data_IF_613313549398
#
_entry.id   IF_613313549398
#
_cell.length_a   1.000
_cell.length_b   1.000
_cell.length_c   1.000
_cell.angle_alpha   90.00
_cell.angle_beta   90.00
_cell.angle_gamma   90.00
#
_symmetry.space_group_name_H-M   'P 1'
#
loop_
_entity.id
_entity.type
_entity.pdbx_description
1 polymer ?
#
# COMPACT_ATOMS: atom_id res chain seq x y z
N UNK A 1 -6.23 11.73 19.79
CA UNK A 1 -6.73 10.14 19.99
C UNK A 1 -5.95 9.56 20.86
N UNK A 2 -6.29 8.15 21.83
CA UNK A 2 -6.26 7.69 22.75
C UNK A 2 -5.23 6.74 22.04
N UNK A 3 -3.81 6.03 21.92
CA UNK A 3 -3.84 4.75 22.04
C UNK A 3 -5.02 3.67 21.95
N UNK A 4 -5.87 3.72 23.24
CA UNK A 4 -6.66 2.38 22.94
C UNK A 4 -7.57 2.84 21.71
N UNK A 5 -8.02 3.77 21.48
CA UNK A 5 -8.62 3.80 19.77
C UNK A 5 -7.88 3.64 19.12
N UNK A 6 -6.86 3.85 18.94
CA UNK A 6 -5.78 3.69 17.48
C UNK A 6 -5.52 1.95 17.31
N UNK A 7 -5.65 1.63 18.31
CA UNK A 7 -5.09 -0.06 18.66
C UNK A 7 -7.07 -0.68 17.95
N UNK A 8 -8.33 -0.32 18.44
CA UNK A 8 -9.30 -0.29 17.98
C UNK A 8 -9.82 -0.27 16.29
N UNK A 9 -8.82 0.69 15.60
CA UNK A 9 -9.16 1.39 14.76
C UNK A 9 -8.63 0.55 13.42
N UNK A 10 -6.75 0.01 14.37
CA UNK A 10 -6.23 -0.69 13.65
C UNK A 10 -6.82 -2.41 13.20
N UNK A 11 -7.23 -3.31 14.22
CA UNK A 11 -8.15 -3.81 14.41
C UNK A 11 -9.27 -3.78 13.18
N UNK A 12 -10.16 -2.82 13.14
CA UNK A 12 -11.19 -2.69 12.27
C UNK A 12 -10.72 -2.89 11.06
N UNK A 13 -9.45 -2.10 10.81
CA UNK A 13 -9.33 -1.87 9.17
C UNK A 13 -8.16 -2.56 8.48
N UNK A 14 -7.56 -3.75 9.52
CA UNK A 14 -6.73 -4.82 9.20
C UNK A 14 -7.26 -5.82 8.01
N UNK A 15 -8.81 -5.71 8.11
CA UNK A 15 -9.40 -6.82 7.65
C UNK A 15 -9.57 -6.17 6.04
N UNK A 16 -9.50 -5.27 5.38
CA UNK A 16 -10.34 -4.24 4.43
C UNK A 16 -8.52 -4.50 3.51
N UNK A 17 -7.90 -4.64 3.83
CA UNK A 17 -6.48 -4.81 2.76
C UNK A 17 -6.53 -6.76 2.57
N UNK A 18 -6.78 -7.11 3.37
CA UNK A 18 -6.51 -8.62 3.17
C UNK A 18 -7.80 -9.43 2.79
N UNK A 19 -9.01 -8.75 2.60
CA UNK A 19 -10.17 -9.36 2.30
C UNK A 19 -10.31 -8.73 0.46
N UNK A 20 -10.25 -7.56 0.51
CA UNK A 20 -10.15 -6.10 -0.67
C UNK A 20 -9.44 -7.08 -1.42
N UNK A 21 -7.92 -7.74 -0.90
CA UNK A 21 -6.92 -8.45 -1.93
C UNK A 21 -7.28 -9.15 -2.45
N UNK A 22 -7.88 -9.86 -1.48
CA UNK A 22 -8.08 -11.48 -2.27
C UNK A 22 -9.59 -11.80 -3.04
N UNK A 23 -10.73 -10.63 -2.86
CA UNK A 23 -11.64 -10.57 -3.92
C UNK A 23 -11.20 -9.82 -5.16
N UNK A 24 -9.82 -9.04 -4.87
CA UNK A 24 -9.12 -8.51 -6.41
C UNK A 24 -8.06 -9.84 -7.15
N UNK A 25 -7.85 -10.59 -6.14
CA UNK A 25 -6.95 -11.95 -6.78
C UNK A 25 -8.60 -12.78 -7.73
N UNK A 26 -8.85 -12.53 -6.84
CA UNK A 26 -10.26 -14.03 -7.83
C UNK A 26 -11.01 -13.09 -8.74
N UNK A 27 -11.17 -11.88 -8.85
CA UNK A 27 -11.74 -10.90 -9.65
C UNK A 27 -10.42 -11.14 -11.22
N UNK A 28 -9.70 -10.88 -11.14
CA UNK A 28 -8.16 -10.89 -11.94
C UNK A 28 -7.82 -12.22 -12.40
N UNK A 29 -7.90 -13.45 -11.72
CA UNK A 29 -8.26 -14.67 -12.06
C UNK A 29 -9.50 -15.15 -13.44
N UNK A 30 -10.27 -14.75 -12.89
CA UNK A 30 -11.40 -14.89 -13.40
C UNK A 30 -11.59 -14.22 -14.67
N UNK A 31 -10.94 -12.85 -14.62
CA UNK A 31 -11.01 -11.91 -15.97
C UNK A 31 -9.81 -12.33 -16.81
N UNK A 32 -8.89 -12.64 -16.59
CA UNK A 32 -7.82 -13.22 -16.93
C UNK A 32 -8.40 -15.20 -17.73
N UNK A 33 -8.96 -15.70 -17.34
CA UNK A 33 -9.67 -17.30 -17.60
C UNK A 33 -10.95 -16.46 -18.62
N UNK A 34 -11.50 -15.58 -17.87
CA UNK A 34 -12.78 -15.22 -19.50
C UNK A 34 -12.47 -14.39 -20.49
N UNK A 35 -11.38 -14.02 -20.39
CA UNK A 35 -10.50 -13.08 -21.20
C UNK A 35 -11.38 -11.63 -21.21
N UNK A 36 -12.25 -11.11 -19.91
CA UNK A 36 -12.74 -10.06 -19.91
C UNK A 36 -12.02 -8.67 -19.62
N UNK A 37 -12.18 -7.53 -20.45
CA UNK A 37 -11.10 -6.44 -20.19
C UNK A 37 -12.25 -5.61 -19.32
N UNK A 38 -13.51 -5.55 -19.41
CA UNK A 38 -13.86 -5.03 -17.74
C UNK A 38 -13.37 -5.78 -16.84
N UNK A 39 -13.72 -6.58 -16.51
CA UNK A 39 -13.16 -7.71 -15.23
C UNK A 39 -11.74 -7.30 -15.00
N UNK A 40 -10.70 -7.19 -15.42
CA UNK A 40 -9.70 -6.81 -15.58
C UNK A 40 -9.59 -5.52 -15.05
N UNK A 41 -9.88 -4.67 -15.84
CA UNK A 41 -10.17 -3.39 -15.18
C UNK A 41 -10.19 -3.22 -13.88
N UNK A 42 -11.41 -4.05 -13.84
CA UNK A 42 -12.00 -3.62 -12.29
C UNK A 42 -11.10 -4.53 -11.46
N UNK A 43 -10.64 -5.35 -10.96
CA UNK A 43 -9.74 -5.86 -10.53
C UNK A 43 -8.32 -4.99 -10.32
N UNK A 44 -7.62 -4.56 -11.18
CA UNK A 44 -6.48 -3.50 -11.35
C UNK A 44 -7.04 -2.06 -10.03
N UNK A 45 -8.17 -1.55 -10.93
CA UNK A 45 -9.08 -0.75 -9.39
C UNK A 45 -8.74 -1.15 -8.15
N UNK A 46 -9.23 -2.37 -7.59
CA UNK A 46 -9.31 -3.08 -6.58
C UNK A 46 -8.15 -2.90 -6.32
N UNK A 47 -6.94 -3.38 -6.80
CA UNK A 47 -5.74 -3.84 -5.97
C UNK A 47 -5.00 -2.21 -5.83
N UNK A 48 -5.19 -1.01 -6.64
CA UNK A 48 -4.63 0.17 -6.90
C UNK A 48 -5.63 1.01 -5.43
N UNK A 49 -6.78 1.03 -5.26
CA UNK A 49 -7.23 1.11 -3.89
C UNK A 49 -6.91 0.16 -2.58
N UNK A 50 -6.66 -0.89 -2.41
CA UNK A 50 -6.17 -1.35 -1.53
C UNK A 50 -4.94 -1.26 -1.16
N UNK A 51 -4.29 -1.55 -1.91
CA UNK A 51 -2.49 -0.52 -1.92
C UNK A 51 -2.26 0.92 -1.06
N UNK A 52 -3.39 1.80 -1.57
CA UNK A 52 -3.81 2.93 -1.24
C UNK A 52 -3.91 2.91 0.33
N UNK A 53 -4.97 2.09 0.54
CA UNK A 53 -6.06 1.45 1.89
C UNK A 53 -4.76 1.18 3.04
N UNK A 54 -3.82 0.19 2.02
CA UNK A 54 -2.76 -0.43 3.51
C UNK A 54 -1.80 0.48 4.32
N UNK A 55 -1.47 1.69 3.20
CA UNK A 55 -0.70 2.33 4.02
C UNK A 55 -1.00 2.76 5.56
N UNK A 56 -2.73 3.48 5.54
CA UNK A 56 -2.55 3.73 6.67
C UNK A 56 -3.19 3.05 7.51
N UNK A 57 -3.68 1.57 7.18
CA UNK A 57 -3.59 0.39 8.24
C UNK A 57 -2.42 0.28 8.51
N UNK A 58 -1.50 -0.15 8.22
CA UNK A 58 0.06 -0.13 8.22
C UNK A 58 0.41 0.94 9.15
N UNK A 59 0.23 2.50 9.09
CA UNK A 59 0.47 3.43 10.21
C UNK A 59 -0.40 3.10 11.73
N UNK A 60 -1.37 2.74 11.36
CA UNK A 60 -2.35 2.54 12.43
C UNK A 60 -1.90 1.11 13.67
N UNK A 61 -1.56 0.34 13.14
CA UNK A 61 -0.67 -1.01 13.29
C UNK A 61 0.59 -0.28 14.32
N UNK A 62 1.55 0.76 13.72
CA UNK A 62 2.79 1.44 14.89
C UNK A 62 1.81 2.19 15.89
N UNK A 63 1.13 2.79 15.64
CA UNK A 63 0.33 3.20 16.54
C UNK A 63 -0.69 2.28 17.87
N UNK A 64 -0.57 1.33 17.53
CA UNK A 64 -1.34 -0.07 18.14
C UNK A 64 -0.35 -0.60 18.93
N UNK A 65 0.47 -1.09 18.42
CA UNK A 65 2.09 -1.66 19.00
C UNK A 65 2.50 -0.89 20.24
N UNK A 66 2.88 0.48 20.00
CA UNK A 66 2.55 1.51 21.26
C UNK A 66 1.69 1.33 22.34
N UNK A 67 0.51 1.21 21.76
CA UNK A 67 -0.60 0.97 22.75
C UNK A 67 -0.69 0.08 23.85
N UNK A 68 0.20 -1.40 23.24
CA UNK A 68 0.50 -2.44 23.87
C UNK A 68 1.49 -2.91 24.56
N UNK A 69 2.63 -2.27 24.33
CA UNK A 69 4.05 -2.73 24.71
C UNK A 69 4.04 -3.40 25.23
N UNK A 70 3.66 -2.21 26.71
CA UNK A 70 3.73 -2.36 28.24
C UNK A 70 2.85 -3.31 28.81
N UNK A 71 1.95 -3.95 27.78
CA UNK A 71 0.73 -5.20 28.55
C UNK A 71 1.49 -6.61 29.40
N UNK A 72 1.21 -6.45 29.91
CA UNK A 72 1.67 -8.02 30.96
C UNK A 72 1.41 -8.80 29.73
N UNK A 73 1.92 -10.15 28.94
CA UNK A 73 2.03 -11.29 27.94
C UNK A 73 1.80 -10.94 26.85
N UNK A 74 2.16 -9.77 26.79
CA UNK A 74 2.45 -9.42 25.06
C UNK A 74 4.13 -9.73 24.74
N UNK A 75 4.39 -10.09 23.90
CA UNK A 75 5.75 -10.75 23.64
C UNK A 75 6.47 -9.21 22.61
N UNK A 76 7.09 -8.73 22.74
CA UNK A 76 7.80 -7.59 21.95
C UNK A 76 7.92 -8.36 20.49
N UNK A 77 9.22 -9.26 20.68
CA UNK A 77 9.95 -9.97 20.03
C UNK A 77 8.44 -10.55 18.55
N UNK A 78 7.52 -11.17 18.56
CA UNK A 78 5.96 -11.32 18.10
C UNK A 78 5.87 -10.06 17.37
N UNK A 79 5.47 -8.99 18.01
CA UNK A 79 4.68 -7.56 17.44
C UNK A 79 5.65 -7.27 16.71
N UNK A 80 7.28 -7.09 17.06
CA UNK A 80 8.19 -6.92 15.97
C UNK A 80 8.47 -7.38 14.85
N UNK A 81 8.41 -9.13 14.58
CA UNK A 81 8.45 -9.97 13.58
C UNK A 81 7.14 -9.79 12.94
N UNK A 82 5.93 -9.22 13.51
CA UNK A 82 4.60 -9.14 12.57
C UNK A 82 4.73 -7.70 12.15
N UNK A 83 5.61 -6.37 12.56
CA UNK A 83 5.66 -5.56 12.03
C UNK A 83 6.39 -5.54 10.41
N UNK A 84 7.76 -6.29 10.64
CA UNK A 84 8.59 -6.67 9.83
C UNK A 84 7.82 -7.43 8.30
N UNK A 85 7.12 -8.40 9.23
CA UNK A 85 6.44 -8.96 7.84
C UNK A 85 5.11 -8.23 6.84
N UNK A 86 4.66 -7.09 8.12
CA UNK A 86 3.67 -6.14 7.64
C UNK A 86 4.14 -5.85 6.67
N UNK A 87 5.34 -5.00 6.55
CA UNK A 87 6.61 -4.35 6.16
C UNK A 87 7.01 -4.73 4.43
N UNK A 88 7.51 -5.54 4.34
CA UNK A 88 7.60 -6.69 3.58
C UNK A 88 6.46 -6.95 2.60
N UNK A 89 4.85 -7.48 3.60
CA UNK A 89 3.84 -7.20 2.38
C UNK A 89 3.09 -5.84 1.41
N UNK A 90 3.50 -4.45 2.56
CA UNK A 90 3.07 -3.52 2.51
C UNK A 90 3.86 -3.32 0.84
N UNK A 91 4.95 -3.46 1.25
CA UNK A 91 6.14 -3.11 0.07
C UNK A 91 5.26 -3.59 -1.30
N UNK A 92 5.68 -5.09 -0.99
CA UNK A 92 4.64 -5.70 -2.48
C UNK A 92 3.60 -5.04 -2.72
N UNK A 93 3.09 -5.23 -1.96
CA UNK A 93 1.45 -4.65 -1.95
C UNK A 93 1.58 -3.34 -2.94
N UNK A 94 2.23 -2.34 -2.32
CA UNK A 94 2.38 -0.93 -3.30
C UNK A 94 2.87 -0.98 -4.76
N UNK A 95 3.68 -1.77 -4.66
CA UNK A 95 4.51 -2.44 -6.27
C UNK A 95 3.15 -3.13 -7.18
N UNK A 96 2.44 -3.94 -6.40
CA UNK A 96 1.48 -4.67 -6.91
C UNK A 96 0.28 -3.23 -7.73
N UNK A 97 0.20 -2.66 -6.31
CA UNK A 97 -0.63 -1.22 -7.00
C UNK A 97 -0.15 -0.33 -7.86
N UNK A 98 1.54 -0.33 -8.10
CA UNK A 98 1.67 0.58 -9.14
C UNK A 98 1.26 -0.04 -10.53
N UNK A 99 2.15 -1.54 -10.39
CA UNK A 99 1.48 -1.87 -11.45
C UNK A 99 0.26 -2.14 -12.35
N UNK A 100 -0.71 -2.47 -10.95
CA UNK A 100 -2.05 -2.26 -11.41
C UNK A 100 -2.63 -0.77 -11.91
N UNK A 101 -2.18 0.37 -11.32
CA UNK A 101 -2.12 1.71 -11.67
C UNK A 101 -1.48 1.82 -13.21
N UNK A 102 -0.56 1.23 -13.38
CA UNK A 102 -0.24 1.63 -14.74
C UNK A 102 -0.86 0.67 -15.68
N UNK A 103 -1.33 -0.58 -15.59
CA UNK A 103 -2.49 -1.02 -16.56
C UNK A 103 -3.55 -0.50 -17.10
N UNK A 104 -4.37 0.14 -15.40
CA UNK A 104 -5.44 1.52 -15.98
C UNK A 104 -5.37 2.09 -16.95
N UNK A 105 -3.70 3.06 -16.37
CA UNK A 105 -3.24 4.43 -17.74
C UNK A 105 -3.01 3.33 -18.88
N UNK A 106 -2.57 2.49 -18.72
CA UNK A 106 -2.67 1.36 -20.18
C UNK A 106 -4.02 1.62 -20.90
N UNK A 107 -5.05 0.85 -19.98
CA UNK A 107 -6.41 1.33 -20.40
C UNK A 107 -6.75 2.82 -20.82
N UNK A 108 -6.49 3.18 -20.61
CA UNK A 108 -6.77 4.87 -20.78
C UNK A 108 -6.06 5.26 -22.43
N UNK A 109 -4.83 4.69 -22.22
CA UNK A 109 -4.33 5.03 -23.99
C UNK A 109 -4.43 4.09 -25.11
N UNK A 110 -4.18 3.29 -24.68
CA UNK A 110 -4.50 1.82 -25.98
C UNK A 110 -5.61 1.29 -25.63
N UNK A 111 -6.38 1.27 -25.26
CA UNK A 111 -7.71 0.37 -25.03
C UNK A 111 -7.67 -0.89 -24.36
N UNK A 112 -6.59 -1.22 -24.17
CA UNK A 112 -5.90 -2.30 -23.09
C UNK A 112 -4.58 -2.35 -22.69
N UNK A 113 -4.58 -3.38 -20.93
CA UNK A 113 -3.05 -3.34 -20.79
C UNK A 113 -2.24 -4.43 -21.55
N UNK A 114 -1.17 -4.53 -21.23
CA UNK A 114 -0.52 -5.20 -22.59
C UNK A 114 -0.25 -6.79 -21.70
N UNK A 115 0.20 -7.88 -22.03
CA UNK A 115 0.23 -9.16 -21.62
C UNK A 115 1.57 -8.97 -20.55
N UNK A 116 2.25 -8.03 -21.06
CA UNK A 116 3.40 -8.03 -19.68
C UNK A 116 3.08 -8.00 -18.76
N UNK A 117 2.52 -6.40 -18.64
CA UNK A 117 2.15 -5.86 -17.51
C UNK A 117 0.90 -6.64 -16.09
N UNK A 118 0.12 -7.44 -17.49
CA UNK A 118 -1.15 -8.21 -16.74
C UNK A 118 -0.10 -9.31 -15.78
N UNK A 119 0.78 -10.09 -16.40
CA UNK A 119 1.30 -11.02 -16.34
C UNK A 119 2.40 -11.13 -15.01
N UNK A 120 3.12 -9.19 -15.01
CA UNK A 120 3.81 -8.70 -13.71
C UNK A 120 2.54 -8.62 -12.66
N UNK A 121 1.53 -8.33 -13.14
CA UNK A 121 0.72 -7.87 -11.94
C UNK A 121 0.10 -9.25 -11.67
N UNK A 122 -0.03 -10.41 -12.39
CA UNK A 122 -0.44 -11.81 -11.72
C UNK A 122 0.89 -12.11 -10.50
N UNK A 123 1.94 -12.21 -11.14
CA UNK A 123 2.94 -12.99 -10.23
C UNK A 123 3.11 -12.26 -8.95
N UNK A 124 3.48 -10.49 -9.22
CA UNK A 124 3.34 -10.02 -8.40
C UNK A 124 2.12 -10.01 -6.83
N UNK A 125 0.67 -10.18 -7.46
CA UNK A 125 -0.07 -10.63 -6.80
C UNK A 125 -0.16 -11.72 -6.12
N UNK A 126 0.24 -12.56 -6.81
CA UNK A 126 0.14 -13.86 -6.13
C UNK A 126 1.32 -13.75 -4.45
N UNK A 127 2.53 -13.34 -4.96
CA UNK A 127 3.80 -12.91 -3.56
C UNK A 127 2.78 -12.31 -2.80
N UNK A 128 1.82 -10.96 -2.99
CA UNK A 128 1.53 -10.51 -2.08
C UNK A 128 0.75 -11.46 -1.27
N UNK A 129 0.23 -11.89 -2.11
CA UNK A 129 -1.25 -12.56 -0.95
C UNK A 129 -0.62 -13.53 -0.37
N UNK A 130 0.62 -14.19 -0.73
CA UNK A 130 1.45 -15.12 0.25
C UNK A 130 1.75 -14.34 1.98
N UNK A 131 2.71 -13.36 1.40
CA UNK A 131 3.63 -12.42 2.41
C UNK A 131 2.28 -11.72 3.52
N UNK A 132 0.82 -11.21 2.60
CA UNK A 132 -0.21 -10.88 3.52
C UNK A 132 -0.73 -11.58 4.78
N UNK A 133 -0.55 -13.38 3.77
CA UNK A 133 -1.25 -14.66 4.93
C UNK A 133 -0.01 -14.84 6.20
N UNK A 134 0.88 -14.84 5.84
CA UNK A 134 1.88 -14.88 6.76
C UNK A 134 1.88 -13.70 8.12
N UNK A 135 1.93 -12.22 7.42
CA UNK A 135 1.89 -11.50 7.97
C UNK A 135 0.23 -11.69 9.53
N UNK A 136 -1.13 -11.74 8.09
CA UNK A 136 -2.10 -12.17 9.00
C UNK A 136 -2.15 -13.10 10.42
N UNK A 137 -0.92 -14.46 9.90
CA UNK A 137 -0.43 -15.76 10.63
C UNK A 137 0.04 -14.94 12.08
N UNK A 138 0.81 -14.27 11.83
CA UNK A 138 1.53 -13.72 12.96
C UNK A 138 0.96 -12.48 13.81
N UNK A 139 0.28 -11.94 13.35
CA UNK A 139 -0.72 -11.04 14.16
C UNK A 139 -1.71 -12.04 14.71
N UNK A 140 -1.85 -12.60 14.30
CA UNK A 140 -2.70 -13.93 15.52
C UNK A 140 -2.09 -14.04 16.29
N UNK A 141 -0.90 -14.79 16.13
CA UNK A 141 0.18 -15.56 16.91
C UNK A 141 0.08 -14.35 18.84
N UNK A 142 0.34 -12.78 18.46
CA UNK A 142 0.39 -11.82 19.21
C UNK A 142 -0.86 -12.19 20.42
N UNK A 143 -1.83 -12.24 19.74
CA UNK A 143 -3.07 -12.16 21.03
C UNK A 143 -3.38 -13.94 21.20
N UNK A 144 -3.17 -14.98 20.63
CA UNK A 144 -3.57 -16.21 20.65
C UNK A 144 -2.28 -17.14 20.67
N UNK A 145 -1.90 -17.01 21.96
CA UNK A 145 -0.61 -17.82 22.14
C UNK A 145 -1.32 -19.39 21.87
N UNK A 146 -2.37 -19.89 22.20
CA UNK A 146 -3.44 -21.51 21.68
C UNK A 146 -3.10 -21.34 20.63
N UNK A 147 -2.62 -21.01 19.16
CA UNK A 147 -2.52 -21.73 18.11
C UNK A 147 -1.21 -21.32 18.01
N UNK A 148 0.20 -21.22 18.78
CA UNK A 148 1.08 -21.25 18.86
C UNK A 148 1.93 -22.93 18.57
N UNK A 149 3.03 -23.37 18.33
CA UNK A 149 3.42 -24.76 18.23
C UNK A 149 4.24 -24.51 19.63
N UNK A 150 4.04 -25.27 20.40
CA UNK A 150 4.85 -25.01 22.15
C UNK A 150 6.55 -24.67 22.07
N UNK A 151 6.76 -23.35 22.19
CA UNK A 151 8.20 -22.98 22.54
C UNK A 151 9.24 -22.46 21.01
N UNK A 152 8.68 -22.44 20.03
CA UNK A 152 8.72 -21.95 19.03
C UNK A 152 8.46 -20.53 18.73
N UNK A 153 9.92 -19.73 18.88
CA UNK A 153 9.98 -17.93 18.29
C UNK A 153 9.74 -18.43 16.95
N UNK A 154 9.11 -17.57 16.01
CA UNK A 154 9.44 -17.23 14.58
C UNK A 154 10.35 -17.42 14.09
N UNK A 155 10.82 -17.83 13.22
CA UNK A 155 12.29 -17.90 12.74
C UNK A 155 12.28 -16.14 11.70
N UNK A 156 13.75 -15.72 12.45
CA UNK A 156 13.87 -14.57 11.55
C UNK A 156 14.50 -14.25 10.36
N UNK A 157 13.35 -14.63 9.53
CA UNK A 157 13.57 -15.03 7.98
C UNK A 157 13.12 -13.47 7.02
N UNK A 158 12.77 -12.46 8.17
CA UNK A 158 12.54 -10.99 7.57
C UNK A 158 13.56 -10.45 6.27
N UNK A 159 13.32 -9.93 5.28
CA UNK A 159 14.72 -9.58 4.31
C UNK A 159 14.29 -8.11 4.63
N UNK A 160 12.99 -7.58 4.88
CA UNK A 160 13.24 -5.98 4.92
C UNK A 160 12.81 -5.68 6.53
N UNK A 161 13.77 -5.13 7.45
CA UNK A 161 13.42 -4.71 8.87
C UNK A 161 13.33 -3.37 8.77
N UNK A 162 12.13 -3.27 9.67
CA UNK A 162 11.72 -1.36 9.84
C UNK A 162 13.05 -0.97 10.58
N UNK A 163 14.06 -1.48 11.63
CA UNK A 163 15.08 -0.96 11.92
C UNK A 163 16.00 -0.87 10.97
N UNK A 164 16.54 -1.37 9.84
CA UNK A 164 17.39 -1.42 8.98
C UNK A 164 16.77 -0.23 7.96
N UNK A 165 15.38 -0.08 7.74
CA UNK A 165 14.99 0.76 7.01
C UNK A 165 15.37 2.18 8.16
N UNK A 166 15.24 2.13 9.13
CA UNK A 166 15.87 3.38 10.02
C UNK A 166 16.81 3.84 10.18
N UNK A 167 17.65 2.99 10.20
CA UNK A 167 18.86 3.14 10.39
C UNK A 167 19.72 3.47 8.93
N UNK A 168 19.33 2.65 7.54
CA UNK A 168 19.56 3.34 6.39
C UNK A 168 19.14 5.15 6.46
N UNK A 169 17.82 5.40 6.75
CA UNK A 169 17.24 6.72 6.49
C UNK A 169 18.42 7.84 7.59
N UNK A 170 18.65 7.65 9.22
CA UNK A 170 19.53 8.11 9.75
C UNK A 170 20.69 8.42 9.49
N UNK A 171 21.53 7.55 8.54
CA UNK A 171 22.87 7.45 8.72
C UNK A 171 23.35 7.87 7.14
N UNK A 172 22.44 7.74 6.39
CA UNK A 172 22.52 8.55 4.68
C UNK A 172 22.10 9.52 4.90
N UNK A 173 23.61 10.29 4.80
CA UNK A 173 23.50 11.74 4.78
C UNK A 173 22.19 12.26 3.63
N UNK A 174 22.06 12.12 2.85
CA UNK A 174 21.60 11.99 1.74
C UNK A 174 19.89 11.59 1.78
N UNK A 175 19.94 10.14 2.04
CA UNK A 175 18.75 9.72 2.03
C UNK A 175 17.28 10.95 2.69
N UNK A 176 17.40 11.46 4.15
CA UNK A 176 16.51 12.14 4.36
C UNK A 176 16.17 13.46 3.42
N UNK A 177 16.68 14.33 3.02
CA UNK A 177 16.99 15.25 2.20
C UNK A 177 15.91 14.72 0.50
N UNK A 178 16.56 13.46 0.23
CA UNK A 178 16.20 12.88 -1.20
C UNK A 178 14.74 12.70 -0.94
N UNK A 179 13.91 12.23 -0.34
CA UNK A 179 12.61 11.90 0.19
C UNK A 179 12.19 13.29 0.65
N UNK A 180 12.38 13.83 1.01
CA UNK A 180 11.77 15.80 1.64
C UNK A 180 11.86 16.30 0.22
N UNK A 181 12.72 16.22 -0.76
CA UNK A 181 12.80 16.59 -2.20
C UNK A 181 11.79 15.91 -2.70
N UNK A 182 11.08 14.80 -2.92
CA UNK A 182 10.43 14.27 -3.69
C UNK A 182 8.89 14.49 -3.38
N UNK A 183 8.84 14.53 -2.64
CA UNK A 183 7.83 15.04 -0.95
C UNK A 183 7.45 16.31 -1.59
N UNK A 184 8.51 17.67 -1.73
CA UNK A 184 8.00 18.88 -1.96
C UNK A 184 7.78 19.27 -3.49
N UNK A 185 8.63 18.27 -4.28
CA UNK A 185 8.16 17.99 -5.61
C UNK A 185 6.80 17.93 -6.41
N UNK A 186 6.25 16.74 -5.26
CA UNK A 186 4.81 16.54 -5.50
C UNK A 186 3.93 17.50 -4.84
N UNK A 187 4.22 17.75 -3.82
CA UNK A 187 3.08 18.87 -2.85
C UNK A 187 2.89 20.50 -4.40
N UNK A 188 4.30 20.84 -4.46
CA UNK A 188 4.62 21.76 -5.93
C UNK A 188 3.49 21.57 -7.14
N UNK A 189 3.27 19.89 -7.30
CA UNK A 189 2.77 20.03 -8.68
C UNK A 189 1.00 19.75 -8.42
N UNK A 190 0.58 19.62 -7.22
CA UNK A 190 -0.57 19.43 -6.72
C UNK A 190 -1.28 20.42 -6.71
N UNK A 191 -0.51 21.77 -5.78
CA UNK A 191 -0.81 22.96 -5.54
C UNK A 191 -0.66 23.64 -7.00
N UNK A 192 -0.43 23.59 -7.68
CA UNK A 192 0.15 24.56 -8.69
C UNK A 192 -1.27 24.27 -9.76
N UNK A 193 -1.03 22.51 -10.25
CA UNK A 193 -2.58 22.07 -11.71
C UNK A 193 -3.42 22.33 -10.54
N UNK A 194 -3.84 22.30 -9.36
CA UNK A 194 -4.90 22.88 -8.79
C UNK A 194 -5.77 24.46 -8.43
N UNK A 195 -4.11 25.15 -8.08
CA UNK A 195 -3.94 26.78 -8.54
C UNK A 195 -4.74 26.96 -9.64
N UNK A 196 -3.91 26.45 -10.79
CA UNK A 196 -4.27 26.91 -12.07
C UNK A 196 -5.73 26.13 -12.63
N UNK A 197 -6.39 25.38 -12.19
CA UNK A 197 -7.87 25.12 -12.10
C UNK A 197 -8.47 25.84 -11.77
N UNK A 198 -8.76 26.26 -10.52
CA UNK A 198 -9.24 27.20 -9.71
C UNK A 198 -9.08 28.73 -10.47
N UNK A 199 -8.19 29.09 -10.61
CA UNK A 199 -8.01 30.77 -11.59
C UNK A 199 -8.52 30.54 -12.60
N UNK A 200 -8.30 29.12 -13.85
CA UNK A 200 -9.55 29.15 -14.83
C UNK A 200 -10.85 29.16 -14.43
N UNK A 201 -11.34 28.29 -13.50
CA UNK A 201 -12.69 27.96 -13.48
C UNK A 201 -13.49 29.72 -12.60
N UNK A 202 -12.59 30.92 -11.58
CA UNK A 202 -12.44 32.33 -11.43
C UNK A 202 -12.33 32.92 -12.75
N UNK A 203 -12.43 32.19 -14.03
CA UNK A 203 -11.99 33.55 -15.18
C UNK A 203 -10.75 34.07 -15.28
N UNK A 204 -9.85 33.92 -14.65
CA UNK A 204 -8.86 35.13 -14.29
C UNK A 204 -7.86 34.49 -15.64
N UNK A 205 -7.69 32.73 -15.61
CA UNK A 205 -6.70 31.69 -15.98
C UNK A 205 -7.43 31.64 -17.73
N UNK A 206 -8.36 31.88 -17.99
CA UNK A 206 -8.99 31.40 -19.53
C UNK A 206 -8.16 31.47 -20.67
N UNK A 207 -7.59 31.49 -20.72
CA UNK A 207 -6.23 31.53 -21.51
C UNK A 207 -5.58 29.66 -22.02
N UNK A 208 -5.61 29.10 -20.46
CA UNK A 208 -4.80 28.22 -20.40
C UNK A 208 -5.50 27.31 -21.18
N UNK A 209 -5.26 26.24 -21.88
CA UNK A 209 -5.98 25.04 -22.03
C UNK A 209 -6.37 23.74 -20.78
N UNK A 210 -7.66 23.68 -21.07
CA UNK A 210 -8.14 22.33 -19.87
C UNK A 210 -7.85 20.99 -19.90
N UNK A 211 -7.47 20.53 -21.98
CA UNK A 211 -6.35 19.56 -22.07
C UNK A 211 -5.34 19.47 -21.58
N UNK A 212 -4.53 20.56 -21.63
CA UNK A 212 -3.48 20.92 -20.59
C UNK A 212 -3.15 20.74 -19.57
N UNK A 213 -4.03 21.14 -18.55
CA UNK A 213 -4.02 21.16 -17.67
C UNK A 213 -4.40 19.45 -16.98
N UNK A 214 -5.37 19.46 -17.72
CA UNK A 214 -5.58 17.28 -17.19
C UNK A 214 -4.61 16.76 -17.85
N UNK A 215 -3.98 17.25 -18.47
CA UNK A 215 -2.58 15.83 -18.42
C UNK A 215 -1.73 16.08 -17.69
N UNK A 216 -1.61 16.97 -17.08
CA UNK A 216 -0.59 17.27 -16.16
C UNK A 216 -1.85 16.74 -14.23
N UNK A 217 -2.50 16.49 -14.62
CA UNK A 217 -3.35 16.40 -13.48
C UNK A 217 -2.95 14.74 -12.56
N UNK A 218 -2.28 13.48 -13.53
CA UNK A 218 -1.92 12.24 -13.24
C UNK A 218 -0.62 12.36 -12.91
N UNK A 219 0.35 13.81 -13.30
CA UNK A 219 1.20 13.42 -12.57
C UNK A 219 1.32 14.36 -10.89
N UNK A 220 0.76 15.40 -10.67
CA UNK A 220 0.09 15.68 -9.28
C UNK A 220 -0.19 14.88 -8.31
N UNK A 221 -0.80 13.79 -8.77
CA UNK A 221 -1.21 12.43 -8.00
C UNK A 221 -0.29 11.57 -7.52
N UNK A 222 0.67 11.95 -8.55
CA UNK A 222 1.80 10.84 -7.65
C UNK A 222 2.58 11.63 -6.80
#
# INVERSE_FOLDING_TARGET
>A
MNLSTLTHIHLLLNHFPTVGFGIGLVLFLVGLYVNSDPIKRASLGIFLIIALLSVPVYMTGKAAQRGIQEEPGVSNVLVETHEDAALTALAFMEITGLMAWLGLWQFRRVTRATKANLTAVLVLSLITAGLMTRAANLGGDIRHPEIRAAGADPPDTEWIRVASVAEFINTTNWAWPALETIHFIGLSMILGVALLINLRMLGVAKNISFSALHRLLPWGIL
#
